data_IF_270448897738
#
_entry.id   IF_270448897738
#
_cell.length_a   1.000
_cell.length_b   1.000
_cell.length_c   1.000
_cell.angle_alpha   90.00
_cell.angle_beta   90.00
_cell.angle_gamma   90.00
#
_symmetry.space_group_name_H-M   'P 1'
#
loop_
_entity.id
_entity.type
_entity.pdbx_description
1 polymer ?
#
# COMPACT_ATOMS: atom_id res chain seq x y z
N UNK A 1 -39.80 3.52 31.94
CA UNK A 1 -39.84 3.24 30.95
C UNK A 1 -38.90 2.22 30.57
N UNK A 2 -38.13 1.01 31.84
CA UNK A 2 -39.12 0.01 31.86
C UNK A 2 -38.68 -0.91 31.46
N UNK A 3 -37.37 -1.98 32.11
CA UNK A 3 -38.40 -3.16 32.88
C UNK A 3 -38.55 -4.25 31.43
N UNK A 4 -37.99 -5.98 31.14
CA UNK A 4 -37.48 -7.20 32.25
C UNK A 4 -36.41 -7.42 30.91
N UNK A 5 -35.80 -8.47 31.60
CA UNK A 5 -35.32 -8.77 32.99
C UNK A 5 -34.50 -9.77 32.94
N UNK A 6 -33.82 -9.89 33.54
CA UNK A 6 -32.58 -11.34 34.31
C UNK A 6 -33.32 -12.38 35.25
N UNK A 7 -32.94 -13.18 35.81
CA UNK A 7 -32.39 -14.37 35.92
C UNK A 7 -33.09 -15.51 36.20
N UNK A 8 -32.51 -16.86 36.29
CA UNK A 8 -33.15 -18.03 36.69
C UNK A 8 -31.92 -19.32 37.47
N UNK A 9 -32.57 -19.61 38.48
CA UNK A 9 -31.42 -19.99 39.62
C UNK A 9 -31.59 -21.57 39.79
N UNK A 10 -30.83 -22.41 39.82
CA UNK A 10 -30.35 -23.26 40.39
C UNK A 10 -31.86 -24.32 40.87
N UNK A 11 -32.06 -25.53 40.63
CA UNK A 11 -31.46 -26.58 42.14
C UNK A 11 -30.70 -27.52 42.72
N UNK A 12 -29.72 -27.51 43.69
CA UNK A 12 -29.06 -28.87 44.04
C UNK A 12 -29.41 -30.18 45.20
N UNK A 13 -29.51 -30.88 44.68
CA UNK A 13 -30.00 -32.25 45.21
C UNK A 13 -29.20 -33.15 45.29
N UNK A 14 -28.75 -34.50 46.60
CA UNK A 14 -28.91 -34.14 47.63
C UNK A 14 -28.96 -35.92 47.60
N UNK A 15 -28.08 -36.20 49.29
CA UNK A 15 -28.15 -37.51 49.85
C UNK A 15 -27.10 -38.47 48.73
N UNK A 16 -26.58 -39.63 49.61
CA UNK A 16 -27.28 -40.05 50.63
C UNK A 16 -25.54 -40.86 51.38
N UNK A 17 -26.05 -41.17 52.64
CA UNK A 17 -24.53 -41.75 53.18
C UNK A 17 -24.62 -43.16 52.95
N UNK A 18 -23.56 -44.03 53.35
CA UNK A 18 -23.66 -45.36 52.84
C UNK A 18 -22.09 -46.15 53.23
N UNK A 19 -22.22 -46.04 54.69
CA UNK A 19 -21.10 -46.57 55.44
C UNK A 19 -21.00 -48.06 55.56
N UNK A 20 -20.22 -48.80 54.88
CA UNK A 20 -19.74 -49.64 55.25
C UNK A 20 -18.24 -50.41 55.46
N UNK A 21 -17.92 -50.83 56.99
CA UNK A 21 -16.05 -50.94 57.34
C UNK A 21 -16.01 -52.61 57.34
N UNK A 22 -15.41 -53.27 56.67
CA UNK A 22 -15.49 -54.71 56.90
C UNK A 22 -14.30 -55.11 56.07
N UNK A 23 -13.14 -55.30 56.80
CA UNK A 23 -11.98 -56.51 56.83
C UNK A 23 -12.37 -57.57 55.79
N UNK A 24 -11.21 -57.95 55.24
CA UNK A 24 -10.68 -58.85 54.56
C UNK A 24 -8.85 -58.43 54.11
N UNK A 25 -7.96 -59.12 55.00
CA UNK A 25 -6.72 -59.28 54.40
C UNK A 25 -6.19 -60.29 53.44
N UNK A 26 -4.86 -60.42 52.83
CA UNK A 26 -4.98 -60.32 51.52
C UNK A 26 -4.24 -62.03 51.52
N UNK A 27 -5.01 -62.58 49.55
CA UNK A 27 -4.37 -63.70 49.41
C UNK A 27 -3.53 -63.73 47.99
N UNK A 28 -1.72 -63.96 47.68
CA UNK A 28 -1.16 -63.61 46.99
C UNK A 28 -1.23 -64.91 45.55
N UNK A 29 -1.66 -63.85 44.77
CA UNK A 29 -1.60 -64.94 43.40
C UNK A 29 -1.15 -64.05 42.23
N UNK A 30 -0.02 -64.67 42.18
CA UNK A 30 0.95 -64.49 40.64
C UNK A 30 0.62 -62.79 39.67
N UNK A 31 2.08 -62.37 39.52
CA UNK A 31 2.28 -60.98 38.67
C UNK A 31 1.88 -61.86 37.23
N UNK A 32 0.67 -61.59 36.52
CA UNK A 32 0.26 -61.41 35.29
C UNK A 32 1.02 -60.01 35.16
N UNK A 33 2.06 -60.38 33.54
CA UNK A 33 2.28 -59.07 33.26
C UNK A 33 1.65 -59.14 32.18
N UNK A 34 0.75 -57.97 32.61
CA UNK A 34 -0.15 -57.17 31.35
C UNK A 34 0.78 -56.61 30.43
N UNK A 35 0.72 -57.35 29.49
CA UNK A 35 1.33 -56.92 27.87
C UNK A 35 0.32 -55.61 27.54
N UNK A 36 -0.20 -54.45 27.54
CA UNK A 36 -1.05 -53.67 26.96
C UNK A 36 -0.73 -53.33 25.76
N UNK A 37 -0.98 -53.93 24.80
CA UNK A 37 -0.58 -53.60 23.51
C UNK A 37 -1.86 -52.28 23.22
N UNK A 38 -0.69 -52.31 23.30
CA UNK A 38 -1.87 -50.58 22.39
C UNK A 38 -2.81 -50.51 21.56
N UNK A 39 -4.01 -50.00 21.61
CA UNK A 39 -5.10 -49.87 20.44
C UNK A 39 -4.33 -49.90 19.12
N UNK A 40 -4.89 -50.10 18.30
CA UNK A 40 -4.36 -49.60 16.82
C UNK A 40 -4.66 -48.46 16.71
N UNK A 41 -5.82 -47.73 17.25
CA UNK A 41 -6.29 -46.23 17.25
C UNK A 41 -5.61 -45.64 18.03
N UNK A 42 -4.61 -45.24 19.41
CA UNK A 42 -3.23 -45.15 19.87
C UNK A 42 -2.00 -44.87 18.97
N UNK A 43 -2.32 -46.04 18.75
CA UNK A 43 -0.91 -45.66 17.79
C UNK A 43 -1.25 -45.20 16.15
N UNK A 44 -2.25 -44.96 15.54
CA UNK A 44 -2.08 -43.93 14.51
C UNK A 44 -2.01 -42.53 15.05
N UNK A 45 -2.73 -42.57 16.56
CA UNK A 45 -2.88 -40.88 16.79
C UNK A 45 -0.94 -40.85 17.15
N UNK A 46 -0.64 -41.48 18.05
CA UNK A 46 0.67 -41.23 18.42
C UNK A 46 1.74 -40.94 16.80
N UNK A 47 1.16 -42.07 15.75
CA UNK A 47 2.01 -41.62 14.02
C UNK A 47 1.57 -40.03 13.77
N UNK A 48 0.31 -39.87 14.13
CA UNK A 48 0.09 -38.40 13.82
C UNK A 48 0.42 -37.13 14.57
N UNK A 49 0.87 -37.80 15.65
CA UNK A 49 1.63 -36.63 16.45
C UNK A 49 3.16 -36.80 16.05
N UNK A 50 3.92 -37.75 15.95
CA UNK A 50 4.78 -37.92 15.01
C UNK A 50 5.17 -37.64 14.21
N UNK A 51 4.14 -37.66 13.45
CA UNK A 51 4.46 -37.26 11.90
C UNK A 51 4.45 -35.41 11.81
N UNK A 52 3.32 -34.51 12.68
CA UNK A 52 3.53 -33.28 12.51
C UNK A 52 4.47 -32.92 13.65
N UNK A 53 5.28 -33.50 14.56
CA UNK A 53 6.69 -33.49 14.82
C UNK A 53 7.96 -33.21 14.01
N UNK A 54 7.55 -34.04 13.24
CA UNK A 54 8.83 -34.54 12.04
C UNK A 54 8.31 -32.96 10.80
N UNK A 55 7.30 -32.48 10.82
CA UNK A 55 7.39 -31.90 9.59
C UNK A 55 7.07 -30.46 10.32
N UNK A 56 7.13 -30.34 11.47
CA UNK A 56 7.53 -28.72 11.94
C UNK A 56 9.00 -28.70 12.17
N UNK A 57 9.94 -29.53 12.70
CA UNK A 57 11.09 -29.72 12.94
C UNK A 57 12.09 -29.49 11.36
N UNK A 58 11.07 -30.10 10.33
CA UNK A 58 12.33 -29.97 8.94
C UNK A 58 11.65 -28.43 8.75
N UNK A 59 10.45 -28.06 8.22
CA UNK A 59 10.51 -26.33 8.52
C UNK A 59 11.12 -25.72 9.21
N UNK A 60 11.91 -26.19 9.91
CA UNK A 60 12.68 -25.08 11.32
C UNK A 60 13.88 -25.04 10.79
N UNK A 61 14.41 -26.54 10.16
CA UNK A 61 16.07 -26.84 9.77
C UNK A 61 16.09 -26.40 8.25
N UNK A 62 14.86 -25.82 7.38
CA UNK A 62 14.82 -24.97 6.63
C UNK A 62 14.50 -23.89 6.32
N UNK A 63 14.26 -23.21 7.41
CA UNK A 63 14.02 -21.75 7.60
C UNK A 63 15.52 -21.32 8.38
N UNK A 64 16.10 -22.37 9.27
CA UNK A 64 17.28 -22.31 9.44
C UNK A 64 18.63 -22.21 8.06
N UNK A 65 18.25 -22.82 7.38
CA UNK A 65 18.93 -22.97 6.18
C UNK A 65 18.92 -21.90 5.16
N UNK A 66 17.68 -21.14 5.08
CA UNK A 66 17.26 -19.99 4.68
C UNK A 66 18.33 -18.92 5.08
N UNK A 67 17.83 -18.68 6.53
CA UNK A 67 18.72 -17.81 7.19
C UNK A 67 20.21 -17.52 7.23
N UNK A 68 20.78 -19.12 7.50
CA UNK A 68 22.14 -18.83 6.47
C UNK A 68 22.55 -18.42 5.20
N UNK A 69 21.40 -18.77 4.53
CA UNK A 69 22.04 -18.47 2.89
C UNK A 69 21.62 -17.13 2.45
N UNK A 70 20.65 -16.39 2.74
CA UNK A 70 20.40 -14.71 3.33
C UNK A 70 22.12 -14.23 3.39
N UNK A 71 22.22 -14.63 4.74
CA UNK A 71 23.08 -13.79 5.97
C UNK A 71 24.62 -14.27 4.84
N UNK A 72 25.05 -14.93 4.21
CA UNK A 72 25.85 -15.43 3.28
C UNK A 72 25.60 -14.28 1.78
N UNK A 73 24.31 -14.20 1.33
CA UNK A 73 23.98 -13.43 0.42
C UNK A 73 24.47 -11.78 1.06
N UNK A 74 23.79 -11.25 2.04
CA UNK A 74 24.28 -10.08 2.50
C UNK A 74 25.90 -9.97 2.53
N UNK A 75 26.46 -10.90 3.20
CA UNK A 75 27.84 -10.64 3.18
C UNK A 75 28.73 -10.29 1.83
N UNK A 76 28.22 -11.60 0.70
CA UNK A 76 28.58 -11.01 -0.70
C UNK A 76 28.50 -10.08 -1.38
N UNK A 77 26.91 -8.97 -0.78
CA UNK A 77 26.72 -8.07 -1.53
C UNK A 77 27.52 -7.16 -1.01
N UNK A 78 27.34 -7.29 0.23
CA UNK A 78 28.33 -6.02 1.13
C UNK A 78 30.10 -6.19 0.61
N UNK A 79 30.34 -7.22 0.60
CA UNK A 79 31.69 -7.41 0.06
C UNK A 79 31.94 -7.14 -1.26
N UNK A 80 30.86 -7.13 -2.14
CA UNK A 80 30.86 -6.40 -3.72
C UNK A 80 30.55 -4.78 -3.85
N UNK A 81 30.38 -4.42 -2.72
CA UNK A 81 30.37 -2.68 -2.01
C UNK A 81 28.98 -2.48 -2.44
N UNK A 82 28.07 -3.37 -2.65
CA UNK A 82 26.41 -3.00 -2.30
C UNK A 82 25.73 -3.02 -0.75
N UNK A 83 25.49 -1.62 -0.49
CA UNK A 83 25.25 -1.07 0.86
C UNK A 83 23.45 -2.57 1.05
N UNK A 84 24.42 -3.25 1.91
CA UNK A 84 22.34 -3.59 2.51
C UNK A 84 21.84 -3.30 3.13
N UNK A 85 21.06 -2.76 3.13
CA UNK A 85 20.08 -1.82 4.31
C UNK A 85 19.34 -2.74 5.37
N UNK A 86 19.78 -2.69 6.44
CA UNK A 86 18.64 -2.95 7.76
C UNK A 86 17.14 -3.31 6.96
N UNK A 87 16.37 -4.67 6.67
CA UNK A 87 15.13 -5.15 6.94
C UNK A 87 14.71 -4.26 7.80
N UNK A 88 14.11 -3.07 8.12
CA UNK A 88 13.41 -2.22 8.80
C UNK A 88 11.92 -2.51 8.20
N UNK A 89 11.22 -3.33 9.84
CA UNK A 89 10.21 -3.64 9.14
C UNK A 89 8.76 -2.45 9.76
N UNK A 90 7.75 -1.90 8.27
CA UNK A 90 7.39 -1.06 8.24
C UNK A 90 6.71 -0.16 9.27
N UNK A 91 6.02 -1.18 10.60
CA UNK A 91 5.04 -0.59 11.66
C UNK A 91 6.65 -0.19 12.68
N UNK A 92 7.51 -0.90 12.65
CA UNK A 92 8.70 0.37 13.35
C UNK A 92 9.63 1.07 12.43
N UNK A 93 9.50 1.28 11.72
CA UNK A 93 9.77 2.05 10.80
C UNK A 93 9.06 3.61 11.34
N UNK A 94 7.40 3.82 10.69
CA UNK A 94 6.76 4.38 11.32
C UNK A 94 6.53 4.82 12.56
N UNK A 95 6.48 3.69 13.37
CA UNK A 95 6.72 3.75 15.31
C UNK A 95 7.80 5.05 15.52
N UNK A 96 9.16 4.98 14.89
CA UNK A 96 10.19 5.32 14.84
C UNK A 96 10.45 6.64 14.44
N UNK A 97 9.46 7.01 13.11
CA UNK A 97 9.51 8.22 11.94
C UNK A 97 9.32 9.26 13.48
N UNK A 98 7.37 8.57 14.12
CA UNK A 98 7.09 9.53 15.10
C UNK A 98 6.98 10.03 16.22
N UNK A 99 7.95 9.09 16.64
CA UNK A 99 9.15 9.23 18.28
C UNK A 99 9.91 10.77 17.85
N UNK A 100 10.38 10.25 16.62
CA UNK A 100 11.81 11.14 16.29
C UNK A 100 10.98 12.37 16.16
N UNK A 101 10.05 12.71 15.01
CA UNK A 101 9.58 13.82 14.81
C UNK A 101 8.90 14.45 16.08
N UNK A 102 8.29 13.79 17.28
CA UNK A 102 7.88 13.99 18.25
C UNK A 102 8.93 14.89 19.39
N UNK A 103 10.22 14.36 19.17
CA UNK A 103 10.97 14.78 19.72
C UNK A 103 11.90 16.10 19.29
N UNK A 104 11.94 16.30 17.77
CA UNK A 104 12.10 17.09 16.97
C UNK A 104 11.27 17.99 17.04
N UNK A 105 10.09 18.42 17.38
CA UNK A 105 9.30 19.26 17.82
C UNK A 105 9.25 19.70 19.12
N UNK A 106 9.72 18.77 20.02
CA UNK A 106 9.88 19.63 21.46
C UNK A 106 11.34 20.51 21.83
N UNK A 107 12.02 19.78 21.00
CA UNK A 107 13.74 20.34 20.68
C UNK A 107 13.12 22.11 20.24
N UNK A 108 12.49 21.80 19.31
CA UNK A 108 12.24 23.86 18.74
C UNK A 108 11.29 24.51 19.71
N UNK A 109 11.01 24.05 20.53
CA UNK A 109 9.94 24.88 21.31
C UNK A 109 11.14 25.61 22.86
N UNK A 110 12.32 25.19 23.08
CA UNK A 110 13.13 25.69 23.69
C UNK A 110 14.15 26.39 23.14
N UNK A 111 14.16 27.51 22.48
CA UNK A 111 15.21 28.50 21.73
C UNK A 111 16.68 28.85 22.63
N UNK A 112 16.40 28.74 23.92
CA UNK A 112 17.56 28.62 24.82
C UNK A 112 18.55 27.60 25.06
N UNK A 113 18.41 26.45 24.57
CA UNK A 113 19.51 25.11 24.48
C UNK A 113 19.46 24.78 22.85
N UNK A 114 19.00 25.19 22.22
CA UNK A 114 19.52 25.22 20.61
C UNK A 114 20.84 24.97 19.95
N UNK A 115 22.05 25.53 20.27
CA UNK A 115 23.47 25.31 20.45
C UNK A 115 24.11 23.81 20.31
N UNK A 116 23.51 23.72 22.05
CA UNK A 116 23.48 22.18 22.40
C UNK A 116 22.82 21.05 21.87
N UNK A 117 21.41 21.47 21.26
CA UNK A 117 20.42 20.79 20.64
C UNK A 117 21.02 20.39 19.10
N UNK A 118 21.38 21.26 18.83
CA UNK A 118 22.25 21.10 17.21
C UNK A 118 22.71 19.77 16.87
N UNK A 119 23.61 19.44 17.69
CA UNK A 119 24.50 17.79 17.32
C UNK A 119 23.07 16.88 17.85
N UNK A 120 22.25 17.27 18.19
CA UNK A 120 21.31 16.08 18.36
C UNK A 120 20.14 16.10 17.51
N UNK A 121 19.49 17.03 17.24
CA UNK A 121 18.66 17.38 16.30
C UNK A 121 19.23 17.09 14.77
N UNK A 122 20.81 17.18 14.44
CA UNK A 122 21.11 16.37 13.37
C UNK A 122 21.42 14.76 13.46
N UNK A 123 21.46 14.48 14.60
CA UNK A 123 21.39 12.82 14.91
C UNK A 123 20.11 12.06 14.35
N UNK A 124 19.23 13.04 15.33
CA UNK A 124 17.40 13.05 14.68
C UNK A 124 16.99 13.26 13.14
N UNK A 125 17.77 13.96 12.30
CA UNK A 125 17.75 14.30 11.33
C UNK A 125 18.06 13.22 10.36
N UNK A 126 19.51 12.39 10.87
CA UNK A 126 20.34 11.15 10.08
C UNK A 126 19.48 10.21 10.33
N UNK A 127 19.03 10.30 11.31
CA UNK A 127 17.97 8.80 11.75
C UNK A 127 16.62 8.98 11.14
N UNK A 128 15.74 9.96 10.80
CA UNK A 128 14.76 10.33 10.72
C UNK A 128 14.85 9.94 9.03
N UNK A 129 15.82 10.47 8.09
CA UNK A 129 16.51 9.80 7.11
C UNK A 129 16.68 8.40 7.17
N UNK A 130 17.06 8.08 7.60
CA UNK A 130 17.27 6.57 7.67
C UNK A 130 16.21 5.50 7.36
N UNK A 131 15.14 5.87 8.52
CA UNK A 131 14.29 5.41 8.87
C UNK A 131 12.94 5.92 8.35
N UNK A 132 12.78 6.70 6.99
CA UNK A 132 12.25 6.68 6.21
C UNK A 132 12.04 6.82 4.78
N UNK A 133 13.82 6.07 4.51
CA UNK A 133 14.27 5.97 3.42
C UNK A 133 13.98 4.18 3.10
N UNK A 134 14.03 3.54 4.39
CA UNK A 134 13.62 2.10 4.89
C UNK A 134 12.12 2.05 4.80
N UNK A 135 11.03 3.21 5.07
CA UNK A 135 9.88 2.59 4.91
C UNK A 135 9.71 3.02 3.68
N UNK A 136 10.27 3.76 2.93
CA UNK A 136 10.05 4.23 1.73
C UNK A 136 9.92 2.42 0.35
N UNK A 137 11.14 1.80 1.28
CA UNK A 137 11.28 0.78 -0.23
C UNK A 137 10.59 -0.32 0.75
N UNK A 138 9.85 -0.45 1.20
CA UNK A 138 8.60 -1.26 1.87
C UNK A 138 7.38 -1.37 1.01
N UNK A 139 6.73 -2.93 0.56
CA UNK A 139 5.70 -3.12 0.12
C UNK A 139 4.36 -2.47 0.95
N UNK A 140 4.48 -2.44 1.53
CA UNK A 140 3.07 -1.98 2.41
C UNK A 140 2.88 -0.60 2.47
N UNK A 141 4.18 0.38 2.49
CA UNK A 141 4.08 1.44 1.87
C UNK A 141 3.59 2.00 0.57
N UNK A 142 4.07 1.33 -0.41
CA UNK A 142 3.48 1.40 -1.85
C UNK A 142 2.21 1.21 -1.95
N UNK A 143 1.74 0.13 -1.23
CA UNK A 143 0.19 -0.39 -1.11
C UNK A 143 -0.69 1.00 -0.59
N UNK A 144 0.01 1.42 0.49
CA UNK A 144 -0.43 2.65 1.43
C UNK A 144 -0.76 3.78 0.61
N UNK A 145 0.40 4.29 -0.34
CA UNK A 145 0.82 5.46 -1.17
C UNK A 145 -0.63 5.06 -2.46
N UNK A 146 -0.82 4.01 -3.26
CA UNK A 146 -1.77 3.50 -4.04
C UNK A 146 -3.14 3.57 -3.60
N UNK A 147 -3.52 3.48 -2.31
CA UNK A 147 -4.74 3.41 -1.92
C UNK A 147 -4.90 5.02 -1.51
N UNK A 148 -4.13 5.82 -0.91
CA UNK A 148 -4.46 7.42 -0.69
C UNK A 148 -4.22 7.94 -2.03
N UNK A 149 -3.54 7.53 -3.20
CA UNK A 149 -3.54 8.00 -4.47
C UNK A 149 -5.26 8.30 -4.85
N UNK A 150 -5.58 6.54 -4.48
CA UNK A 150 -6.83 6.39 -5.37
C UNK A 150 -8.12 7.09 -4.73
N UNK A 151 -8.39 7.22 -3.36
CA UNK A 151 -8.82 7.88 -2.43
C UNK A 151 -8.84 9.85 -2.49
N UNK A 152 -7.34 10.17 -3.18
CA UNK A 152 -7.23 11.09 -3.54
C UNK A 152 -7.92 11.28 -5.00
N UNK A 153 -7.82 10.81 -6.02
CA UNK A 153 -8.29 10.27 -7.23
C UNK A 153 -9.91 10.54 -7.31
N UNK A 154 -10.90 10.12 -6.05
CA UNK A 154 -12.09 9.47 -6.08
C UNK A 154 -12.89 10.45 -5.81
N UNK A 155 -12.24 11.10 -5.05
CA UNK A 155 -12.96 12.87 -4.00
C UNK A 155 -12.58 13.70 -5.06
N UNK A 156 -11.28 13.85 -6.00
CA UNK A 156 -11.88 14.87 -7.04
C UNK A 156 -12.15 14.63 -8.37
N UNK A 157 -12.77 13.38 -8.79
CA UNK A 157 -13.14 12.94 -9.69
C UNK A 157 -14.10 13.73 -10.78
N UNK A 158 -15.46 14.08 -9.68
CA UNK A 158 -16.15 15.27 -10.31
C UNK A 158 -16.14 16.36 -10.53
N UNK A 159 -15.22 16.86 -9.89
CA UNK A 159 -14.20 17.96 -10.31
C UNK A 159 -13.17 17.97 -11.44
N UNK A 160 -12.57 16.88 -11.73
CA UNK A 160 -11.91 16.81 -13.02
C UNK A 160 -13.14 16.44 -14.06
N UNK A 161 -13.99 16.06 -14.29
CA UNK A 161 -15.35 15.39 -14.91
C UNK A 161 -16.04 16.82 -15.28
N UNK A 162 -15.99 18.07 -14.35
CA UNK A 162 -16.94 18.89 -14.34
C UNK A 162 -16.53 20.12 -15.44
N UNK A 163 -14.54 19.75 -15.04
CA UNK A 163 -13.61 21.07 -15.36
C UNK A 163 -13.10 20.03 -16.91
N UNK A 164 -13.05 18.95 -17.49
CA UNK A 164 -13.30 18.46 -18.53
C UNK A 164 -14.05 18.42 -19.49
N UNK A 165 -15.46 19.00 -18.57
CA UNK A 165 -17.02 19.56 -19.41
C UNK A 165 -16.76 20.91 -19.55
N UNK A 166 -16.53 21.83 -19.04
CA UNK A 166 -16.25 23.21 -19.67
C UNK A 166 -15.42 23.56 -20.19
N UNK A 167 -14.36 22.42 -19.93
CA UNK A 167 -12.88 23.60 -21.14
C UNK A 167 -13.57 22.46 -22.16
N UNK A 168 -13.86 21.47 -22.83
CA UNK A 168 -14.22 20.73 -24.13
C UNK A 168 -15.39 22.07 -24.63
N UNK A 169 -16.55 22.35 -24.03
CA UNK A 169 -17.45 23.27 -24.22
C UNK A 169 -16.98 24.67 -24.96
N UNK A 170 -15.95 24.92 -24.24
CA UNK A 170 -15.18 26.37 -24.63
C UNK A 170 -14.12 25.95 -25.90
N UNK A 171 -13.58 24.72 -26.26
CA UNK A 171 -12.64 24.63 -27.10
C UNK A 171 -13.31 24.08 -28.86
N UNK A 172 -13.31 24.56 -29.67
CA UNK A 172 -13.68 24.02 -31.16
C UNK A 172 -13.22 22.67 -31.44
N UNK A 173 -14.31 21.35 -31.77
CA UNK A 173 -13.61 20.10 -32.28
C UNK A 173 -12.64 20.21 -33.14
N UNK A 174 -12.49 21.26 -34.45
CA UNK A 174 -11.72 20.79 -35.18
C UNK A 174 -10.38 21.89 -34.95
N UNK A 175 -9.84 22.17 -33.74
CA UNK A 175 -8.82 23.38 -33.25
C UNK A 175 -7.63 23.09 -34.07
N UNK A 176 -7.26 21.87 -34.01
CA UNK A 176 -6.37 21.90 -34.74
C UNK A 176 -5.94 22.45 -36.37
N UNK A 177 -6.83 22.59 -37.22
CA UNK A 177 -6.69 22.79 -38.11
C UNK A 177 -7.49 24.20 -39.18
N UNK A 178 -7.91 24.72 -37.65
CA UNK A 178 -8.31 25.89 -37.95
C UNK A 178 -7.51 27.61 -37.35
N UNK A 179 -7.17 28.58 -38.10
CA UNK A 179 -6.90 29.55 -37.83
C UNK A 179 -6.98 30.49 -36.44
N UNK A 180 -6.14 30.94 -36.07
CA UNK A 180 -6.54 32.26 -34.82
C UNK A 180 -7.77 32.95 -35.44
N UNK A 181 -7.83 33.32 -36.40
CA UNK A 181 -8.51 34.71 -37.29
C UNK A 181 -10.13 33.53 -37.39
N UNK A 182 -9.94 32.37 -37.77
CA UNK A 182 -11.08 31.33 -37.62
C UNK A 182 -11.53 30.67 -36.13
N UNK A 183 -10.78 30.83 -35.25
CA UNK A 183 -11.39 30.42 -33.81
C UNK A 183 -11.67 31.87 -33.47
N UNK A 184 -11.67 33.15 -34.04
CA UNK A 184 -12.34 34.36 -33.32
C UNK A 184 -13.76 34.27 -34.35
N UNK A 185 -13.97 33.94 -35.53
CA UNK A 185 -15.28 34.37 -36.55
C UNK A 185 -16.64 33.21 -36.28
N UNK A 186 -15.50 31.29 -36.43
CA UNK A 186 -16.83 30.61 -35.85
C UNK A 186 -17.06 30.72 -34.61
N UNK A 187 -18.58 30.07 -34.40
CA UNK A 187 -18.88 29.24 -33.30
C UNK A 187 -18.22 28.41 -32.83
N UNK A 188 -17.82 28.70 -30.97
CA UNK A 188 -17.48 27.32 -30.71
C UNK A 188 -18.92 26.23 -30.03
N UNK A 189 -18.46 25.14 -29.39
CA UNK A 189 -19.72 24.56 -29.45
C UNK A 189 -20.57 25.14 -28.22
N UNK A 190 -20.26 25.77 -27.37
CA UNK A 190 -20.85 26.93 -26.71
C UNK A 190 -21.95 28.09 -27.10
N UNK A 191 -21.75 27.93 -28.24
CA UNK A 191 -22.76 28.94 -29.44
C UNK A 191 -22.02 30.25 -29.06
N UNK A 192 -20.35 30.52 -28.84
CA UNK A 192 -20.21 31.88 -28.26
C UNK A 192 -19.15 32.07 -29.16
N UNK A 193 -18.42 32.90 -29.75
CA UNK A 193 -17.40 33.40 -30.58
C UNK A 193 -16.50 33.73 -29.52
N UNK A 194 -15.00 33.08 -29.68
CA UNK A 194 -14.18 33.12 -28.48
C UNK A 194 -13.49 34.11 -28.49
N UNK A 195 -13.04 34.75 -27.30
CA UNK A 195 -12.03 36.28 -27.46
C UNK A 195 -10.61 35.82 -27.87
N UNK A 196 -10.22 37.00 -28.70
CA UNK A 196 -9.10 36.87 -29.56
C UNK A 196 -8.06 36.73 -28.47
N UNK A 197 -7.83 37.44 -27.06
CA UNK A 197 -7.15 36.72 -26.10
C UNK A 197 -6.93 34.83 -26.16
N UNK A 198 -8.16 34.83 -26.02
CA UNK A 198 -8.25 33.39 -25.56
C UNK A 198 -7.94 32.12 -26.79
N UNK A 199 -8.23 32.75 -27.89
CA UNK A 199 -7.75 31.98 -29.23
C UNK A 199 -6.16 32.00 -29.75
N UNK A 200 -5.84 33.04 -29.10
CA UNK A 200 -4.09 33.00 -29.63
C UNK A 200 -3.58 32.39 -28.33
N UNK A 201 -4.14 32.52 -27.03
CA UNK A 201 -3.52 31.35 -26.35
C UNK A 201 -3.84 29.95 -26.34
N UNK A 202 -4.99 29.31 -27.03
CA UNK A 202 -5.23 27.88 -27.32
C UNK A 202 -4.70 27.80 -28.59
N UNK A 203 -4.07 28.32 -29.13
CA UNK A 203 -2.90 28.15 -30.36
C UNK A 203 -1.14 28.01 -29.71
N UNK A 204 -0.61 28.99 -28.94
CA UNK A 204 -0.05 28.71 -28.38
C UNK A 204 0.44 27.81 -26.87
N UNK A 205 -0.92 26.98 -26.96
CA UNK A 205 -0.50 25.81 -25.43
C UNK A 205 -0.96 24.93 -26.11
N UNK A 206 -0.53 23.86 -26.94
CA UNK A 206 -1.13 23.58 -28.01
C UNK A 206 -1.36 21.87 -27.56
N UNK A 207 -0.61 21.81 -26.13
CA UNK A 207 -1.47 20.53 -24.97
C UNK A 207 -3.33 20.94 -24.93
N UNK A 208 -3.29 21.60 -24.76
CA UNK A 208 -5.14 21.57 -24.77
C UNK A 208 -5.97 21.11 -26.46
N UNK A 209 -4.69 21.27 -27.28
CA UNK A 209 -5.76 20.45 -28.63
C UNK A 209 -5.88 19.03 -28.32
N UNK A 210 -4.99 18.19 -27.92
CA UNK A 210 -5.30 16.74 -27.14
C UNK A 210 -6.69 16.68 -26.61
N UNK A 211 -7.31 17.37 -26.08
CA UNK A 211 -8.98 17.32 -25.22
C UNK A 211 -9.77 17.11 -26.01
N UNK A 212 -9.50 17.10 -27.49
CA UNK A 212 -10.41 16.90 -28.77
C UNK A 212 -9.82 16.27 -29.61
N UNK A 213 -8.61 15.27 -29.39
CA UNK A 213 -8.45 14.10 -29.64
C UNK A 213 -8.81 12.99 -29.25
N UNK A 214 -9.14 11.74 -29.77
CA UNK A 214 -9.66 10.76 -28.94
C UNK A 214 -8.48 9.88 -28.26
N UNK A 215 -8.59 9.37 -27.10
CA UNK A 215 -7.79 8.94 -25.71
C UNK A 215 -6.43 7.60 -26.91
N UNK A 216 -7.45 6.74 -28.05
CA UNK A 216 -6.99 5.65 -28.43
C UNK A 216 -6.43 6.51 -29.72
N UNK A 217 -6.47 7.47 -30.58
CA UNK A 217 -5.58 8.08 -31.36
C UNK A 217 -4.60 8.91 -30.68
N UNK A 218 -3.82 9.51 -29.09
CA UNK A 218 -3.27 9.47 -28.58
C UNK A 218 -2.64 8.56 -27.64
N UNK A 219 -2.67 7.41 -28.16
CA UNK A 219 -2.27 6.16 -27.04
C UNK A 219 -0.80 5.93 -28.35
N UNK A 220 -1.09 6.13 -29.83
CA UNK A 220 -1.03 5.89 -30.81
C UNK A 220 0.26 6.54 -31.30
N UNK A 221 0.12 8.05 -30.52
CA UNK A 221 1.66 8.74 -31.59
C UNK A 221 2.59 9.19 -29.99
N UNK A 222 3.52 8.87 -31.54
CA UNK A 222 5.03 9.19 -31.07
C UNK A 222 5.23 10.03 -29.93
N UNK A 223 6.23 9.67 -28.79
CA UNK A 223 6.47 10.38 -27.24
C UNK A 223 6.83 11.72 -27.88
N UNK A 224 7.80 12.22 -29.20
CA UNK A 224 8.66 13.40 -29.45
C UNK A 224 7.04 13.80 -29.93
N UNK A 225 6.15 13.47 -30.27
CA UNK A 225 4.96 14.71 -30.41
C UNK A 225 4.46 15.51 -29.34
N UNK A 226 4.44 14.81 -28.07
CA UNK A 226 4.09 14.49 -26.95
C UNK A 226 5.20 15.42 -25.75
N UNK A 227 6.03 15.67 -26.13
CA UNK A 227 7.08 16.35 -25.45
C UNK A 227 6.93 17.62 -26.07
N UNK A 228 6.95 18.11 -27.47
CA UNK A 228 6.91 18.86 -28.23
C UNK A 228 5.34 19.62 -28.16
N UNK A 229 4.77 19.29 -26.62
CA UNK A 229 3.29 20.56 -26.61
C UNK A 229 3.52 21.39 -25.55
N UNK A 230 3.62 22.20 -25.40
CA UNK A 230 3.78 23.71 -24.51
C UNK A 230 2.81 23.60 -23.64
N UNK A 231 3.21 23.17 -22.23
CA UNK A 231 2.07 23.19 -20.88
C UNK A 231 2.44 24.21 -20.12
N UNK A 232 3.36 24.82 -20.78
CA UNK A 232 3.12 26.36 -19.81
C UNK A 232 1.79 27.18 -20.24
N UNK A 233 1.19 27.74 -18.95
CA UNK A 233 0.29 28.91 -19.33
C UNK A 233 -1.32 28.25 -19.01
N UNK A 234 -1.13 26.80 -18.85
CA UNK A 234 -2.20 26.07 -18.04
C UNK A 234 -2.81 26.66 -16.96
N UNK A 235 -4.19 27.13 -17.01
CA UNK A 235 -4.91 27.15 -16.01
C UNK A 235 -5.22 26.07 -14.97
N UNK A 236 -5.78 25.90 -13.77
CA UNK A 236 -5.81 24.45 -12.73
C UNK A 236 -7.33 24.10 -13.39
N UNK A 237 -7.97 24.41 -13.67
CA UNK A 237 -8.90 23.75 -14.55
C UNK A 237 -8.74 23.15 -15.41
N UNK A 238 -7.61 23.93 -16.14
CA UNK A 238 -7.06 22.99 -18.09
C UNK A 238 -6.35 22.21 -17.36
N UNK A 239 -5.53 21.97 -16.21
CA UNK A 239 -4.41 21.10 -15.77
C UNK A 239 -5.38 20.00 -15.42
N UNK A 240 -6.56 19.96 -14.25
CA UNK A 240 -7.69 18.95 -14.33
C UNK A 240 -8.33 18.29 -15.32
N UNK A 241 -8.63 18.86 -16.52
CA UNK A 241 -9.02 18.36 -17.49
C UNK A 241 -8.16 17.89 -18.21
N UNK A 242 -7.11 18.26 -18.60
CA UNK A 242 -5.75 17.09 -19.10
C UNK A 242 -5.35 15.89 -18.48
N UNK A 243 -5.67 16.04 -17.34
CA UNK A 243 -5.44 14.74 -16.02
C UNK A 243 -6.59 13.59 -16.70
N UNK A 244 -7.78 14.23 -16.12
CA UNK A 244 -8.84 13.29 -15.93
C UNK A 244 -9.71 12.77 -17.89
N UNK A 245 -8.58 13.68 -18.71
CA UNK A 245 -8.43 13.04 -20.29
C UNK A 245 -7.81 11.78 -20.50
N UNK A 246 -6.09 12.18 -19.87
CA UNK A 246 -4.80 11.10 -20.14
C UNK A 246 -5.10 10.23 -19.14
N UNK A 247 -5.88 10.15 -18.01
CA UNK A 247 -5.96 8.94 -17.05
C UNK A 247 -5.40 7.79 -17.79
N UNK A 248 -6.82 7.40 -19.11
CA UNK A 248 -7.27 6.49 -19.67
C UNK A 248 -5.91 5.33 -20.61
N UNK A 249 -5.05 6.74 -21.14
CA UNK A 249 -4.21 6.63 -21.89
C UNK A 249 -2.88 6.62 -21.01
N UNK A 250 -2.58 7.44 -19.89
CA UNK A 250 -1.61 7.08 -18.87
C UNK A 250 -0.67 5.26 -18.24
N UNK A 251 -2.36 4.80 -18.01
CA UNK A 251 -2.39 3.79 -17.40
C UNK A 251 -2.14 2.52 -18.49
N UNK A 252 -2.62 2.76 -20.06
CA UNK A 252 -2.14 1.42 -21.13
C UNK A 252 -0.73 1.66 -21.27
N UNK A 253 -0.18 3.23 -21.09
CA UNK A 253 1.38 3.26 -21.61
C UNK A 253 2.33 2.49 -20.09
N UNK A 254 1.43 3.06 -18.92
CA UNK A 254 2.59 2.42 -17.80
C UNK A 254 2.61 0.66 -17.47
N UNK A 255 1.00 0.27 -17.93
CA UNK A 255 1.22 -1.31 -18.31
C UNK A 255 2.54 -1.83 -19.50
N UNK A 256 2.14 -1.46 -20.66
CA UNK A 256 3.58 -1.45 -21.64
C UNK A 256 4.87 -1.60 -21.79
N UNK A 257 4.81 -0.71 -20.03
CA UNK A 257 6.69 -0.46 -19.66
C UNK A 257 6.89 -1.19 -18.81
N UNK A 258 5.42 -1.91 -18.00
CA UNK A 258 5.91 -3.15 -17.41
C UNK A 258 6.22 -4.64 -18.30
N UNK A 259 5.43 -4.30 -19.52
CA UNK A 259 5.84 -5.58 -20.08
C UNK A 259 6.98 -5.77 -21.16
N UNK A 260 7.29 -4.43 -21.53
CA UNK A 260 8.63 -4.46 -22.18
C UNK A 260 9.91 -4.92 -21.45
N UNK A 261 9.66 -4.70 -19.65
CA UNK A 261 10.35 -4.65 -18.97
C UNK A 261 10.76 -6.00 -18.51
N UNK A 262 9.89 -6.71 -18.85
CA UNK A 262 9.57 -8.52 -18.79
C UNK A 262 10.37 -9.48 -19.87
N UNK A 263 10.27 -8.92 -21.11
CA UNK A 263 10.87 -9.36 -22.35
C UNK A 263 12.24 -8.91 -22.55
N UNK A 264 13.15 -9.12 -21.35
CA UNK A 264 15.19 -8.99 -21.16
C UNK A 264 15.50 -9.87 -20.48
#
# INVERSE_FOLDING_TARGET
QDVIGAPASIPAAAAGLGTDDSKSQPQPMQARADIRTATPRDQLREQACQSKSKVTKKLLDELNSIEKLQEKMKQQLAQNGIPVTDEIPYEVAKSKIESIQREMRSMLEDPNQMQQQKSKYYGLEEQLTKYSTAMMMTEEWAEEQERLELEWEASNEDDNNAALRAVRQSIPVNVRNMSEEMLTTQASPASKTLPKAYAKRLKRVNVLQLLRVDPVAIERMHPSLLEGLRTTGLTLTERRALHQHLKSTAEIWESKKIDKSQEK
#
